data_IF_724378320746
#
_entry.id   IF_724378320746
#
_cell.length_a   1.000
_cell.length_b   1.000
_cell.length_c   1.000
_cell.angle_alpha   90.00
_cell.angle_beta   90.00
_cell.angle_gamma   90.00
#
_symmetry.space_group_name_H-M   'P 1'
#
loop_
_entity.id
_entity.type
_entity.pdbx_description
1 polymer ?
#
# COMPACT_ATOMS: atom_id res chain seq x y z
N UNK A 1 5.34 8.75 -17.31
CA UNK A 1 5.14 7.71 -16.36
C UNK A 1 3.51 7.46 -16.48
N UNK A 2 2.95 8.50 -16.17
CA UNK A 2 1.29 8.02 -15.20
C UNK A 2 0.44 7.63 -16.82
N UNK A 3 0.86 8.08 -18.15
CA UNK A 3 0.26 7.60 -18.94
C UNK A 3 0.60 6.35 -19.49
N UNK A 4 2.03 5.82 -19.12
CA UNK A 4 1.98 4.24 -19.06
C UNK A 4 1.06 3.34 -18.75
N UNK A 5 1.08 4.16 -17.18
CA UNK A 5 0.56 3.01 -16.17
C UNK A 5 -1.14 3.29 -16.72
N UNK A 6 -1.44 3.86 -17.20
CA UNK A 6 -3.18 3.98 -17.36
C UNK A 6 -3.21 3.14 -18.66
N UNK A 7 -2.28 3.17 -19.60
CA UNK A 7 -2.12 2.53 -21.20
C UNK A 7 -2.26 0.95 -20.86
N UNK A 8 -1.36 0.53 -19.74
CA UNK A 8 -0.96 -0.69 -19.21
C UNK A 8 -1.41 -1.54 -18.36
N UNK A 9 -2.13 -0.36 -17.48
CA UNK A 9 -2.99 -1.29 -16.72
C UNK A 9 -4.35 -0.87 -16.61
N UNK A 10 -5.15 -0.31 -17.72
CA UNK A 10 -6.10 0.49 -17.95
C UNK A 10 -6.82 1.16 -16.98
N UNK A 11 -6.22 1.68 -16.15
CA UNK A 11 -6.03 2.50 -15.27
C UNK A 11 -6.71 4.30 -15.31
N UNK A 12 -7.57 4.79 -14.28
CA UNK A 12 -8.12 6.04 -14.64
C UNK A 12 -6.75 7.04 -14.12
N UNK A 13 -6.18 8.21 -14.56
CA UNK A 13 -5.62 9.39 -14.53
C UNK A 13 -5.37 9.50 -12.63
N UNK A 14 -6.57 9.17 -12.19
CA UNK A 14 -6.42 9.42 -10.24
C UNK A 14 -5.87 8.48 -9.71
N UNK A 15 -6.50 7.05 -10.50
CA UNK A 15 -6.02 5.56 -9.27
C UNK A 15 -4.25 5.21 -10.85
N UNK A 16 -3.86 5.96 -11.59
CA UNK A 16 -2.73 5.79 -11.69
C UNK A 16 -1.99 6.47 -11.08
N UNK A 17 -2.42 7.80 -10.49
CA UNK A 17 -1.32 9.09 -9.68
C UNK A 17 -1.65 7.87 -8.05
N UNK A 18 -2.26 7.39 -7.84
CA UNK A 18 -2.47 6.81 -6.33
C UNK A 18 -1.89 5.76 -6.01
N UNK A 19 -1.79 4.75 -7.27
CA UNK A 19 -0.85 3.75 -7.52
C UNK A 19 0.81 3.96 -7.01
N UNK A 20 1.24 5.39 -7.44
CA UNK A 20 2.44 5.79 -7.51
C UNK A 20 3.13 6.20 -5.75
N UNK A 21 1.55 7.07 -5.30
CA UNK A 21 1.45 7.23 -3.92
C UNK A 21 1.75 6.04 -2.71
N UNK A 22 0.73 5.07 -3.30
CA UNK A 22 0.93 3.82 -2.48
C UNK A 22 2.37 2.69 -2.72
N UNK A 23 2.80 3.07 -3.94
CA UNK A 23 4.09 2.35 -3.90
C UNK A 23 5.41 3.08 -3.57
N UNK A 24 5.48 4.43 -3.62
CA UNK A 24 6.02 5.77 -2.55
C UNK A 24 5.89 4.79 -0.82
N UNK A 25 4.62 5.35 -0.44
CA UNK A 25 3.98 4.78 1.12
C UNK A 25 4.45 3.08 1.10
N UNK A 26 5.09 2.56 0.10
CA UNK A 26 5.33 0.81 0.35
C UNK A 26 6.73 1.18 1.00
N UNK A 27 7.24 1.74 0.18
CA UNK A 27 9.01 1.95 0.16
C UNK A 27 9.24 2.35 1.70
N UNK A 28 8.79 3.63 1.79
CA UNK A 28 8.41 4.07 3.25
C UNK A 28 8.23 2.95 4.42
N UNK A 29 7.20 1.88 4.23
CA UNK A 29 7.00 1.03 4.81
C UNK A 29 8.18 0.16 5.17
N UNK A 30 8.79 -0.64 4.16
CA UNK A 30 9.99 -0.87 4.49
C UNK A 30 10.77 -0.61 4.97
N UNK A 31 11.45 0.72 4.99
CA UNK A 31 12.39 1.51 5.51
C UNK A 31 11.91 1.34 7.09
N UNK A 32 10.88 1.80 7.54
CA UNK A 32 10.73 1.94 8.63
C UNK A 32 10.61 0.30 9.49
N UNK A 33 10.47 -0.14 8.73
CA UNK A 33 10.76 -1.65 10.02
C UNK A 33 12.36 -2.03 9.99
N UNK A 34 13.18 -1.32 8.98
CA UNK A 34 14.63 -1.99 9.31
C UNK A 34 14.86 -0.79 10.56
N UNK A 35 14.23 0.40 10.88
CA UNK A 35 14.52 0.97 12.39
C UNK A 35 14.53 0.24 13.64
N UNK A 36 13.32 -0.81 13.71
CA UNK A 36 13.79 -1.49 15.06
C UNK A 36 14.27 -3.07 15.02
N UNK A 37 14.90 -3.27 13.74
CA UNK A 37 15.81 -4.31 13.29
C UNK A 37 17.38 -3.51 14.39
N UNK A 38 17.17 -2.92 13.36
CA UNK A 38 19.06 -2.05 14.40
C UNK A 38 18.49 -1.59 15.72
N UNK A 39 17.73 -1.32 16.10
CA UNK A 39 17.42 -1.26 17.60
C UNK A 39 17.58 -2.70 17.99
N UNK A 40 16.75 -3.62 17.51
CA UNK A 40 17.31 -4.74 18.29
C UNK A 40 18.48 -5.28 18.02
N UNK A 41 19.35 -4.77 17.51
CA UNK A 41 20.39 -5.61 17.02
C UNK A 41 21.35 -4.93 17.98
N UNK A 42 21.55 -3.94 18.64
CA UNK A 42 21.99 -2.92 19.52
C UNK A 42 21.76 -3.79 20.87
N UNK A 43 20.20 -4.09 21.01
CA UNK A 43 20.27 -4.14 22.36
C UNK A 43 21.00 -5.90 22.74
N UNK A 44 20.93 -6.71 21.53
CA UNK A 44 21.08 -7.63 21.78
C UNK A 44 22.72 -8.13 22.00
N UNK A 45 23.49 -7.10 21.22
CA UNK A 45 24.85 -6.50 21.22
C UNK A 45 25.09 -6.19 22.98
N UNK A 46 24.52 -5.24 23.61
CA UNK A 46 24.51 -4.96 24.87
C UNK A 46 24.20 -6.07 25.61
N UNK A 47 23.14 -6.70 25.63
CA UNK A 47 22.92 -7.86 26.60
C UNK A 47 24.20 -9.08 26.25
N UNK A 48 24.51 -8.96 25.10
CA UNK A 48 25.99 -10.07 25.27
C UNK A 48 27.09 -9.74 26.38
N UNK A 49 27.17 -7.89 25.95
CA UNK A 49 28.40 -7.54 26.47
C UNK A 49 28.64 -6.88 28.23
N UNK A 50 27.81 -7.50 28.64
CA UNK A 50 27.54 -7.81 30.51
C UNK A 50 25.83 -6.90 30.73
N UNK A 51 25.38 -6.43 29.65
CA UNK A 51 23.84 -6.33 30.12
C UNK A 51 23.48 -4.92 30.06
N UNK A 52 22.22 -4.48 30.20
CA UNK A 52 21.78 -3.17 29.88
C UNK A 52 21.37 -2.44 31.11
N UNK A 53 22.78 -1.04 31.69
CA UNK A 53 22.17 -0.07 32.62
C UNK A 53 20.82 0.46 32.35
N UNK A 54 20.35 0.64 33.90
CA UNK A 54 18.85 1.34 33.78
C UNK A 54 18.61 2.50 32.38
N UNK A 55 19.92 3.23 32.23
CA UNK A 55 19.54 4.54 31.41
C UNK A 55 19.81 3.54 29.68
N UNK A 56 20.46 2.75 29.74
CA UNK A 56 20.42 1.80 28.48
C UNK A 56 18.52 1.51 28.25
N UNK A 57 18.19 1.18 28.95
CA UNK A 57 16.86 0.49 29.26
C UNK A 57 15.95 1.31 28.81
N UNK A 58 16.28 2.44 29.41
CA UNK A 58 15.17 4.02 28.99
C UNK A 58 15.36 3.87 27.48
N UNK A 59 16.78 3.86 26.92
CA UNK A 59 16.73 4.27 25.50
C UNK A 59 16.30 3.31 24.66
N UNK A 60 16.16 2.06 24.88
CA UNK A 60 15.34 1.30 23.86
C UNK A 60 14.11 0.98 24.49
N UNK A 61 13.38 1.43 25.67
CA UNK A 61 11.96 1.55 25.74
C UNK A 61 11.17 2.77 25.23
N UNK A 62 12.17 4.35 24.79
CA UNK A 62 11.85 4.89 24.31
C UNK A 62 11.88 4.67 22.82
N UNK A 63 12.87 3.96 22.26
CA UNK A 63 13.41 3.24 20.73
C UNK A 63 12.24 2.45 20.24
N UNK A 64 11.98 1.59 21.39
CA UNK A 64 10.65 0.98 20.57
C UNK A 64 9.31 1.67 20.90
N UNK A 65 9.24 2.61 21.72
CA UNK A 65 7.78 3.25 21.43
C UNK A 65 7.73 4.01 20.27
N UNK A 66 9.28 4.56 19.87
CA UNK A 66 9.38 6.09 18.64
C UNK A 66 9.05 4.96 17.70
N UNK A 67 9.63 3.60 17.14
CA UNK A 67 9.60 2.57 16.31
C UNK A 67 7.64 2.39 15.93
N UNK A 68 7.48 2.00 16.96
CA UNK A 68 6.00 1.45 17.33
C UNK A 68 4.97 2.88 16.47
N UNK A 69 4.77 3.64 16.81
CA UNK A 69 4.73 4.95 16.64
C UNK A 69 4.64 5.42 14.85
N UNK A 70 6.28 5.47 14.49
CA UNK A 70 6.73 5.41 13.36
C UNK A 70 6.08 4.27 12.07
N UNK A 71 5.82 3.19 12.92
CA UNK A 71 4.91 1.93 11.72
C UNK A 71 3.65 2.61 11.53
N UNK A 72 3.24 2.77 12.75
CA UNK A 72 1.30 3.28 12.91
C UNK A 72 1.62 3.91 11.71
N UNK A 73 2.15 5.37 11.79
CA UNK A 73 1.76 6.38 11.34
C UNK A 73 2.17 6.08 9.32
N UNK A 74 3.07 5.55 9.61
CA UNK A 74 3.50 4.93 7.52
C UNK A 74 1.97 4.19 7.51
N UNK A 75 2.13 2.79 8.68
CA UNK A 75 0.40 2.00 7.77
C UNK A 75 -0.16 2.55 7.87
N UNK A 76 -0.86 3.51 8.15
CA UNK A 76 -2.19 4.50 8.35
C UNK A 76 -1.89 4.80 6.60
N UNK A 77 -1.20 5.63 6.36
CA UNK A 77 -1.00 6.50 4.93
C UNK A 77 -0.69 5.43 4.25
N UNK A 78 0.05 4.35 4.20
CA UNK A 78 -0.11 3.23 3.35
C UNK A 78 -1.22 2.27 2.84
N UNK A 79 -1.99 2.04 4.17
CA UNK A 79 -3.12 1.68 3.98
C UNK A 79 -4.31 2.49 3.41
N UNK A 80 -4.29 3.73 3.36
CA UNK A 80 -5.30 4.89 2.45
C UNK A 80 -4.93 5.01 1.31
N UNK A 81 -3.62 4.87 1.10
CA UNK A 81 -3.21 5.46 -0.20
C UNK A 81 -3.25 4.14 -0.96
N UNK A 82 -3.65 2.49 -0.30
CA UNK A 82 -3.46 1.70 -1.61
C UNK A 82 -4.58 1.09 -1.66
N UNK A 83 -5.09 0.75 -0.24
CA UNK A 83 -6.64 0.32 -0.47
C UNK A 83 -8.12 1.10 -0.80
N UNK A 84 -7.82 2.51 -0.38
CA UNK A 84 -9.19 3.25 -0.64
C UNK A 84 -9.02 3.27 -2.18
N UNK A 85 -8.26 3.48 -2.87
CA UNK A 85 -7.39 4.25 -3.89
C UNK A 85 -8.37 2.78 -4.78
N UNK A 86 -7.53 1.54 -4.78
CA UNK A 86 -7.54 0.43 -5.38
C UNK A 86 -9.34 0.34 -5.43
N UNK A 87 -9.83 0.36 -3.87
CA UNK A 87 -11.48 0.44 -4.47
C UNK A 87 -12.25 1.07 -4.79
N UNK A 88 -11.98 2.57 -5.57
CA UNK A 88 -12.27 3.79 -5.68
C UNK A 88 -12.49 3.47 -7.50
N UNK A 89 -10.99 3.29 -7.56
CA UNK A 89 -10.33 2.50 -9.22
C UNK A 89 -11.67 1.65 -9.70
N UNK A 90 -11.72 0.73 -8.82
CA UNK A 90 -12.50 -0.48 -8.73
C UNK A 90 -14.07 -0.45 -9.54
N UNK A 91 -14.61 0.53 -8.15
CA UNK A 91 -15.89 1.02 -8.89
C UNK A 91 -16.15 1.86 -10.16
N UNK A 92 -15.36 2.89 -10.18
CA UNK A 92 -15.28 3.35 -11.42
C UNK A 92 -15.27 2.92 -12.51
N UNK A 93 -14.46 1.83 -12.30
CA UNK A 93 -14.12 0.44 -13.73
C UNK A 93 -15.72 -0.28 -13.87
N UNK A 94 -16.10 -0.53 -13.43
CA UNK A 94 -17.37 -1.54 -13.04
C UNK A 94 -18.38 -0.47 -13.87
N UNK A 95 -18.78 0.37 -13.08
CA UNK A 95 -19.63 1.50 -13.80
C UNK A 95 -19.35 1.77 -14.94
N UNK A 96 -17.93 2.37 -15.47
CA UNK A 96 -17.71 2.50 -16.61
C UNK A 96 -18.01 1.16 -17.92
N UNK A 97 -18.10 0.36 -17.66
CA UNK A 97 -18.38 -1.32 -18.11
C UNK A 97 -19.52 -1.51 -18.18
N UNK A 98 -20.30 -1.07 -17.40
CA UNK A 98 -21.66 -1.30 -17.61
C UNK A 98 -22.34 -0.34 -18.68
N UNK A 99 -21.77 0.87 -18.32
CA UNK A 99 -22.22 2.13 -19.24
C UNK A 99 -22.04 1.72 -21.03
N UNK A 100 -21.08 0.73 -21.45
CA UNK A 100 -20.67 0.72 -22.03
C UNK A 100 -21.16 -0.81 -22.72
N UNK A 101 -21.35 -1.52 -22.03
CA UNK A 101 -22.76 -2.39 -21.96
C UNK A 101 -23.62 -1.91 -22.68
N UNK A 102 -24.68 -0.87 -21.85
CA UNK A 102 -25.44 -0.35 -22.42
C UNK A 102 -25.57 -0.08 -23.67
N UNK A 103 -24.69 0.76 -24.43
CA UNK A 103 -24.13 1.66 -25.83
C UNK A 103 -24.45 0.40 -26.97
N UNK A 104 -24.36 -1.34 -25.99
CA UNK A 104 -24.01 -2.05 -27.34
C UNK A 104 -25.51 -2.20 -27.65
N UNK A 105 -25.47 -2.23 -29.10
CA UNK A 105 -26.58 -3.01 -29.94
C UNK A 105 -26.79 -4.65 -29.45
N UNK A 106 -28.12 -4.94 -29.29
CA UNK A 106 -28.49 -5.92 -29.09
C UNK A 106 -28.28 -7.14 -30.13
N UNK A 107 -28.24 -6.25 -31.53
CA UNK A 107 -27.68 -7.73 -32.34
C UNK A 107 -26.28 -8.54 -32.25
N UNK A 108 -25.41 -7.65 -31.57
CA UNK A 108 -24.29 -8.13 -30.66
C UNK A 108 -24.87 -9.33 -29.81
N UNK A 109 -25.48 -8.93 -28.95
CA UNK A 109 -25.99 -9.93 -28.06
C UNK A 109 -27.03 -11.30 -28.98
N UNK A 110 -27.40 -11.22 -30.08
CA UNK A 110 -28.09 -12.32 -30.78
C UNK A 110 -27.67 -13.03 -30.84
N UNK A 111 -25.73 -12.72 -31.30
CA UNK A 111 -24.73 -13.20 -32.33
C UNK A 111 -24.05 -14.39 -31.01
N UNK A 112 -24.45 -13.82 -29.61
CA UNK A 112 -23.52 -14.30 -28.84
C UNK A 112 -23.91 -15.81 -27.42
N UNK A 113 -25.65 -15.76 -28.20
CA UNK A 113 -26.46 -16.70 -27.48
C UNK A 113 -26.09 -18.17 -27.65
N UNK A 114 -24.73 -18.58 -26.88
CA UNK A 114 -24.63 -20.07 -26.60
C UNK A 114 -25.89 -20.51 -26.55
N UNK A 115 -26.28 -21.60 -26.95
CA UNK A 115 -27.19 -22.72 -26.22
C UNK A 115 -27.13 -23.45 -24.92
N UNK A 116 -28.68 -23.09 -24.10
CA UNK A 116 -28.14 -23.94 -22.78
C UNK A 116 -28.12 -25.10 -22.83
#
# INVERSE_FOLDING_TARGET
>A
MIKTLQRRFALSRQGAVDLIKGCIACVLQDISFMLPVGLLYNFVIDTMNGGVNGSRIAFYGVGALVCLCLIFVVTWFQYNATYLATYVESGVRRISLAEQLRKIPLSFFEKKTLPI
#
